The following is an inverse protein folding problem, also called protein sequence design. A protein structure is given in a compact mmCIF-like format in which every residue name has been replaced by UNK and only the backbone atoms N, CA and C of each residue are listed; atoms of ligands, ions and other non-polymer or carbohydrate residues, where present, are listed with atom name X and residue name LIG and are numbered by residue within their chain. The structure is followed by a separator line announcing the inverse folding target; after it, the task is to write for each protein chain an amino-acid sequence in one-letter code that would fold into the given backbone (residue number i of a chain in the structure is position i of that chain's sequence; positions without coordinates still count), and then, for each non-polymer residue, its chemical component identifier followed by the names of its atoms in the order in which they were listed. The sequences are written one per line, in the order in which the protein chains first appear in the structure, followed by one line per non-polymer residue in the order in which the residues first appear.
data_IF_404733113086
#
_entry.id   IF_404733113086
#
_cell.length_a   1.000
_cell.length_b   1.000
_cell.length_c   1.000
_cell.angle_alpha   90.00
_cell.angle_beta   90.00
_cell.angle_gamma   90.00
#
_symmetry.space_group_name_H-M   'P 1'
#
loop_
_entity.id
_entity.type
_entity.pdbx_description
1 polymer ?
#
# COMPACT_ATOMS: atom_id res chain seq x y z
N UNK A 1 -9.02 12.64 -7.31
CA UNK A 1 -9.01 13.83 -5.77
C UNK A 1 -9.51 12.50 -4.58
N UNK A 2 -8.39 12.46 -3.36
CA UNK A 2 -9.02 11.53 -2.01
C UNK A 2 -10.12 12.13 -1.46
N UNK A 3 -9.81 13.74 -1.17
CA UNK A 3 -10.87 14.24 0.12
C UNK A 3 -12.31 13.94 -0.51
N UNK A 4 -13.15 13.60 -1.12
CA UNK A 4 -14.15 13.31 -1.79
C UNK A 4 -14.88 11.97 -1.01
N UNK A 5 -13.97 10.81 -0.96
CA UNK A 5 -13.49 10.01 -0.32
C UNK A 5 -13.15 9.42 1.03
N UNK A 6 -12.83 10.19 1.45
CA UNK A 6 -12.00 10.10 3.17
C UNK A 6 -12.86 10.04 3.89
N UNK A 7 -12.94 9.54 4.65
CA UNK A 7 -14.04 9.67 5.95
C UNK A 7 -13.95 10.54 7.13
N UNK A 8 -12.73 11.51 7.42
CA UNK A 8 -12.15 11.93 7.94
C UNK A 8 -10.65 12.89 7.92
N UNK A 9 -10.31 13.86 7.97
CA UNK A 9 -8.80 14.45 8.64
C UNK A 9 -8.51 14.00 10.43
N UNK A 10 -9.48 13.51 10.95
CA UNK A 10 -9.49 12.78 12.43
C UNK A 10 -9.03 11.51 12.09
N UNK A 11 -7.59 11.00 12.55
CA UNK A 11 -7.32 9.60 12.70
C UNK A 11 -8.08 8.90 13.38
N UNK A 12 -8.26 9.23 14.53
CA UNK A 12 -9.30 8.32 15.66
C UNK A 12 -10.91 8.04 14.64
N UNK A 13 -11.42 8.89 14.15
CA UNK A 13 -12.41 8.85 13.29
C UNK A 13 -12.31 7.62 12.10
N UNK A 14 -11.44 7.99 11.22
CA UNK A 14 -10.88 7.28 10.31
C UNK A 14 -10.67 5.31 10.94
N UNK A 15 -9.99 5.16 12.40
CA UNK A 15 -9.53 4.38 12.88
C UNK A 15 -10.91 3.64 13.28
N UNK A 16 -11.75 4.43 13.42
CA UNK A 16 -13.19 4.19 13.94
C UNK A 16 -14.12 3.44 12.77
N UNK A 17 -14.36 4.29 11.96
CA UNK A 17 -14.95 3.56 11.02
C UNK A 17 -14.28 2.59 9.74
N UNK A 18 -12.84 2.72 9.96
CA UNK A 18 -12.05 1.76 8.69
C UNK A 18 -12.68 0.13 9.81
N UNK A 19 -12.77 -0.04 11.08
CA UNK A 19 -13.05 -0.69 11.87
C UNK A 19 -13.91 -1.59 11.91
N UNK A 20 -15.45 -0.27 11.67
CA UNK A 20 -16.79 -0.89 11.58
C UNK A 20 -17.10 -1.33 10.28
N UNK A 21 -16.19 -0.86 9.02
CA UNK A 21 -15.96 -1.30 7.91
C UNK A 21 -15.51 -2.62 7.76
N UNK A 22 -14.67 -3.11 8.28
CA UNK A 22 -14.00 -4.40 8.18
C UNK A 22 -14.87 -4.92 9.35
N UNK A 23 -15.07 -5.28 10.40
CA UNK A 23 -16.02 -6.24 10.81
C UNK A 23 -17.64 -6.27 10.07
N UNK A 24 -17.95 -5.40 9.58
CA UNK A 24 -19.32 -5.69 8.98
C UNK A 24 -19.17 -6.47 7.93
N UNK A 25 -18.11 -6.53 6.87
CA UNK A 25 -17.48 -7.42 5.57
C UNK A 25 -17.26 -8.92 6.74
N UNK A 26 -16.39 -8.88 6.83
CA UNK A 26 -15.69 -10.24 7.70
C UNK A 26 -17.11 -11.07 8.47
N UNK A 27 -18.09 -9.93 9.04
CA UNK A 27 -19.20 -10.86 9.47
C UNK A 27 -20.05 -11.43 8.39
N UNK A 28 -19.82 -10.97 7.08
CA UNK A 28 -20.71 -11.68 5.90
C UNK A 28 -19.34 -12.31 5.01
N UNK A 29 -18.49 -12.92 6.13
CA UNK A 29 -17.45 -13.87 4.86
C UNK A 29 -16.58 -13.03 3.87
N UNK A 30 -16.92 -11.84 3.83
CA UNK A 30 -15.89 -10.71 2.73
C UNK A 30 -15.13 -10.28 3.23
N UNK A 31 -13.78 -10.66 2.77
CA UNK A 31 -12.15 -10.25 2.83
C UNK A 31 -12.00 -8.75 2.30
N UNK A 32 -11.48 -7.96 3.39
CA UNK A 32 -11.56 -6.85 3.61
C UNK A 32 -9.88 -6.31 2.98
N UNK A 33 -9.74 -5.25 1.73
CA UNK A 33 -7.82 -4.52 1.65
C UNK A 33 -8.33 -3.27 2.68
N UNK A 34 -7.34 -3.09 3.51
CA UNK A 34 -7.06 -1.78 3.77
C UNK A 34 -5.86 -1.23 3.07
N UNK A 35 -6.10 0.14 2.45
CA UNK A 35 -5.59 0.79 1.31
C UNK A 35 -5.72 2.09 1.78
N UNK A 36 -4.17 3.07 1.44
CA UNK A 36 -3.26 2.71 1.59
C UNK A 36 -2.17 2.94 1.83
N UNK A 37 -1.64 1.70 2.40
CA UNK A 37 -0.30 1.43 3.36
C UNK A 37 0.68 1.78 3.47
N UNK A 38 1.51 2.90 3.99
CA UNK A 38 1.00 3.09 5.40
C UNK A 38 0.03 4.41 5.34
N UNK A 39 -0.33 4.87 4.55
CA UNK A 39 -0.95 6.22 4.34
C UNK A 39 -0.61 7.08 3.14
N UNK A 40 -2.14 7.68 3.04
CA UNK A 40 -1.65 9.20 1.96
C UNK A 40 -2.28 10.01 2.16
N UNK A 41 -2.68 10.38 3.52
CA UNK A 41 -3.84 11.20 4.03
C UNK A 41 -2.92 12.84 4.05
N UNK A 42 -1.37 12.64 4.29
CA UNK A 42 -0.77 13.68 3.87
C UNK A 42 -0.18 13.85 2.72
N UNK A 43 -0.60 13.31 1.92
CA UNK A 43 -0.16 14.08 0.06
C UNK A 43 -1.02 14.72 -0.03
N UNK A 44 -0.10 15.89 -1.03
CA UNK A 44 -0.51 17.04 -1.76
C UNK A 44 -0.85 16.53 -3.38
N UNK A 45 -0.74 15.42 -3.66
CA UNK A 45 -0.90 15.12 -5.19
C UNK A 45 -1.57 13.86 -5.54
N UNK A 46 -2.43 13.37 -6.39
CA UNK A 46 -2.81 11.98 -7.16
C UNK A 46 -2.09 10.93 -7.28
N UNK A 47 -2.21 10.23 -6.82
CA UNK A 47 -0.54 8.95 -7.40
C UNK A 47 -0.81 8.45 -8.76
N UNK A 48 -2.33 8.73 -8.87
CA UNK A 48 -2.41 8.27 -10.64
C UNK A 48 -1.76 9.15 -11.67
N UNK A 49 -1.34 10.24 -11.05
CA UNK A 49 -0.52 11.49 -12.22
C UNK A 49 0.24 11.05 -11.90
N UNK A 50 0.92 11.43 -10.69
CA UNK A 50 2.70 11.88 -10.39
C UNK A 50 2.58 11.21 -8.82
N UNK A 51 3.95 10.64 -8.73
CA UNK A 51 4.80 9.72 -7.44
C UNK A 51 4.68 10.64 -6.25
N UNK A 52 3.41 10.41 -5.54
CA UNK A 52 3.25 11.59 -3.89
C UNK A 52 4.56 11.68 -3.33
N UNK A 53 5.53 12.90 -2.94
CA UNK A 53 6.54 13.06 -2.04
C UNK A 53 5.95 13.36 -0.59
N UNK A 54 5.77 13.02 0.41
CA UNK A 54 5.08 12.50 1.55
C UNK A 54 6.36 13.48 2.65
N UNK A 55 6.48 14.75 3.00
CA UNK A 55 7.37 15.33 3.57
C UNK A 55 7.25 15.79 4.83
N UNK A 56 6.13 15.18 5.87
CA UNK A 56 5.83 15.08 6.82
C UNK A 56 7.00 14.55 7.87
N UNK A 57 7.15 14.99 9.24
CA UNK A 57 8.04 14.26 10.26
C UNK A 57 7.65 13.18 10.34
N UNK A 58 8.43 12.11 10.88
CA UNK A 58 8.21 10.90 11.43
C UNK A 58 7.06 10.96 12.33
N UNK A 59 6.81 11.35 13.21
CA UNK A 59 6.15 11.66 14.68
C UNK A 59 4.86 12.41 14.33
N UNK A 60 4.70 13.24 13.63
CA UNK A 60 3.19 13.07 12.41
C UNK A 60 2.65 12.53 11.51
N UNK A 61 3.55 11.81 10.55
CA UNK A 61 3.23 10.19 10.11
C UNK A 61 2.63 9.36 10.94
N UNK A 62 3.21 8.73 12.27
CA UNK A 62 2.92 7.77 12.84
C UNK A 62 1.69 8.20 13.79
N UNK A 63 1.38 9.95 13.70
CA UNK A 63 0.15 10.28 14.98
C UNK A 63 -1.08 10.52 14.03
N UNK A 64 -0.71 10.71 12.57
CA UNK A 64 -1.95 10.79 11.10
C UNK A 64 -1.95 9.54 10.67
N UNK A 65 -1.32 9.49 9.71
CA UNK A 65 -0.90 8.93 8.68
C UNK A 65 -1.57 7.09 8.64
N UNK A 66 -0.47 6.67 9.67
CA UNK A 66 0.26 5.40 10.02
C UNK A 66 -0.94 4.55 11.03
N UNK A 67 -1.32 5.63 11.78
CA UNK A 67 -2.50 5.52 13.16
C UNK A 67 -3.55 4.38 12.40
N UNK A 68 -4.31 4.88 11.63
CA UNK A 68 -5.79 4.34 10.92
C UNK A 68 -5.06 2.53 10.89
N UNK A 69 -3.85 2.30 10.28
CA UNK A 69 -3.43 0.97 9.60
C UNK A 69 -3.03 0.49 10.73
N UNK A 70 -2.21 0.99 11.88
CA UNK A 70 -1.80 0.05 12.89
C UNK A 70 -2.69 -0.16 13.82
N UNK A 71 -4.15 -0.12 13.86
CA UNK A 71 -5.40 -0.48 14.46
C UNK A 71 -6.23 -1.10 13.82
N UNK A 72 -6.48 -1.39 12.11
CA UNK A 72 -7.36 -1.78 11.32
C UNK A 72 -6.84 -3.07 11.06
N UNK A 73 -6.90 -4.02 11.67
CA UNK A 73 -6.60 -5.34 11.04
C UNK A 73 -7.81 -6.10 10.23
N UNK A 74 -6.92 -6.32 9.12
CA UNK A 74 -7.39 -6.73 7.43
C UNK A 74 -6.37 -7.74 7.10
N UNK A 75 -6.94 -9.06 6.53
CA UNK A 75 -6.16 -10.19 6.04
C UNK A 75 -5.59 -10.09 4.75
N UNK A 76 -5.66 -8.50 4.03
CA UNK A 76 -5.38 -7.93 3.22
C UNK A 76 -4.94 -6.44 3.21
N UNK A 77 -4.17 -5.99 2.59
CA UNK A 77 -3.69 -4.38 3.17
C UNK A 77 -2.63 -4.28 1.46
N UNK A 78 -2.86 -3.04 1.12
CA UNK A 78 -2.71 -2.74 -0.23
C UNK A 78 -1.36 -1.12 -0.18
N UNK A 79 -0.17 -1.38 -0.79
CA UNK A 79 0.35 -0.60 -0.80
C UNK A 79 0.60 0.69 -1.55
N UNK A 80 1.12 1.90 -1.05
CA UNK A 80 1.15 3.03 -1.32
C UNK A 80 1.91 3.11 -2.76
N UNK A 81 2.14 3.84 -3.73
CA UNK A 81 3.01 4.46 -4.62
C UNK A 81 3.33 6.05 -4.72
N UNK A 82 3.82 6.15 -2.97
CA UNK A 82 4.44 6.95 -2.59
C UNK A 82 5.91 7.42 -1.72
N UNK A 83 6.27 8.24 -2.17
CA UNK A 83 7.86 8.34 -1.20
C UNK A 83 7.36 8.97 0.00
N UNK A 84 8.31 8.47 1.45
CA UNK A 84 8.36 9.03 2.48
C UNK A 84 10.09 9.45 3.13
N UNK A 85 10.10 10.18 2.57
CA UNK A 85 11.87 10.88 2.62
C UNK A 85 12.58 10.42 4.00
N UNK A 86 11.51 10.71 5.17
CA UNK A 86 12.30 10.56 6.09
C UNK A 86 12.39 8.90 6.93
N UNK A 87 11.52 7.85 5.64
CA UNK A 87 12.42 6.75 5.97
C UNK A 87 12.89 5.99 4.91
N UNK A 88 12.87 6.72 3.33
CA UNK A 88 13.59 6.05 2.04
C UNK A 88 13.27 7.27 1.47
N UNK A 89 14.26 8.45 0.70
CA UNK A 89 13.92 9.12 -0.06
C UNK A 89 13.93 8.65 -1.41
N UNK A 90 13.90 7.48 -2.05
CA UNK A 90 14.53 7.24 -3.29
C UNK A 90 13.48 5.65 -3.34
N UNK A 91 12.45 4.81 -2.67
CA UNK A 91 11.32 4.69 -3.08
C UNK A 91 10.48 4.90 -3.23
N UNK A 92 9.35 4.75 -3.49
CA UNK A 92 8.12 4.49 -3.14
C UNK A 92 7.58 3.15 -2.04
N UNK A 93 6.62 3.54 -1.12
CA UNK A 93 6.36 2.44 -0.44
C UNK A 93 6.32 1.06 -0.52
N UNK A 94 5.96 0.53 -2.00
CA UNK A 94 5.73 -0.42 -2.53
C UNK A 94 7.28 -1.37 -2.95
N UNK A 95 7.62 -0.31 -3.20
CA UNK A 95 9.51 -1.03 -3.52
C UNK A 95 10.48 -0.66 -2.39
N UNK A 96 9.92 -0.26 -1.27
CA UNK A 96 11.05 0.45 0.09
C UNK A 96 10.89 -0.81 0.58
N UNK A 97 12.02 -2.06 0.93
CA UNK A 97 12.19 -2.78 1.85
C UNK A 97 12.07 -2.21 3.58
N UNK A 98 12.65 -1.06 3.30
CA UNK A 98 12.70 -0.63 4.41
C UNK A 98 11.41 -0.36 5.35
N UNK A 99 10.72 0.36 4.35
CA UNK A 99 9.43 1.04 4.77
C UNK A 99 8.30 -0.25 4.97
N UNK A 100 8.46 -0.91 4.00
CA UNK A 100 7.60 -2.56 4.13
C UNK A 100 8.15 -3.29 6.25
N UNK A 101 9.61 -3.46 5.75
CA UNK A 101 9.94 -3.83 7.18
C UNK A 101 9.56 -3.01 8.11
N UNK A 102 10.86 -2.09 8.34
CA UNK A 102 10.07 -1.48 9.60
C UNK A 102 8.93 -0.76 9.76
N UNK A 103 7.99 -0.34 9.49
CA UNK A 103 7.02 0.55 8.96
C UNK A 103 5.68 -0.56 9.11
N UNK A 104 5.47 -1.44 8.33
CA UNK A 104 4.26 -2.16 8.34
C UNK A 104 4.23 -3.24 8.66
N UNK A 105 5.48 -3.97 8.51
CA UNK A 105 5.39 -5.34 9.51
C UNK A 105 5.92 -4.85 10.91
N UNK A 106 6.61 -4.46 11.27
CA UNK A 106 7.17 -3.94 12.65
C UNK A 106 6.43 -3.23 13.43
N UNK A 107 6.32 -1.51 13.00
CA UNK A 107 5.43 -0.67 13.66
C UNK A 107 3.84 -0.91 13.30
N UNK A 108 3.45 -1.15 12.57
CA UNK A 108 2.30 -1.25 12.46
C UNK A 108 1.66 -3.05 13.11
N UNK A 109 2.43 -3.98 13.23
CA UNK A 109 2.77 -5.04 12.78
C UNK A 109 1.57 -5.72 11.90
N UNK A 110 1.82 -5.53 10.82
CA UNK A 110 0.47 -5.98 10.10
C UNK A 110 1.35 -7.27 9.58
N UNK A 111 0.39 -8.43 9.63
CA UNK A 111 0.88 -9.95 9.51
C UNK A 111 0.05 -10.83 8.26
N UNK A 112 -0.60 -9.97 7.93
CA UNK A 112 -2.03 -10.52 6.20
C UNK A 112 -0.79 -10.53 5.29
N UNK A 113 -1.56 -10.69 3.82
CA UNK A 113 -0.96 -10.75 2.81
C UNK A 113 -1.08 -9.42 2.08
N UNK A 114 0.61 -8.64 1.61
CA UNK A 114 0.82 -7.69 1.11
C UNK A 114 0.42 -7.28 -0.25
N UNK A 115 -0.42 -6.79 -0.46
CA UNK A 115 -0.49 -6.44 -2.55
C UNK A 115 -0.06 -5.16 -2.98
N UNK A 116 0.51 -5.35 -3.89
CA UNK A 116 1.06 -3.59 -4.57
C UNK A 116 -0.08 -3.42 -4.80
N UNK A 117 -0.24 -1.82 -5.32
CA UNK A 117 -1.27 -1.11 -6.29
C UNK A 117 -0.41 -1.20 -7.31
N UNK A 118 -1.79 -0.70 -8.43
CA UNK A 118 -1.69 -1.25 -9.84
C UNK A 118 -0.36 -0.62 -10.39
N UNK A 119 0.82 -2.40 -10.76
CA UNK A 119 2.36 -1.70 -11.04
C UNK A 119 2.28 -1.46 -12.64
N UNK A 120 1.24 -0.68 -12.87
CA UNK A 120 1.23 -0.30 -14.03
C UNK A 120 1.00 1.49 -14.00
N UNK A 121 0.97 1.94 -12.81
CA UNK A 121 0.38 2.91 -12.85
C UNK A 121 1.83 4.30 -13.05
N UNK A 122 1.51 5.27 -13.68
CA UNK A 122 2.99 6.32 -13.92
C UNK A 122 3.32 7.30 -12.48
N UNK A 123 3.47 6.37 -11.24
CA UNK A 123 3.48 7.18 -10.02
C UNK A 123 4.87 5.81 -9.77
N UNK A 124 4.70 4.93 -10.42
CA UNK A 124 6.12 3.66 -10.37
C UNK A 124 7.02 4.61 -12.12
N UNK A 125 8.64 4.01 -11.18
CA UNK A 125 9.74 4.94 -12.19
C UNK A 125 9.92 3.66 -13.04
N UNK A 126 9.81 2.64 -13.44
CA UNK A 126 10.60 1.80 -13.88
C UNK A 126 9.28 0.39 -15.10
N UNK A 127 10.06 0.19 -15.55
CA UNK A 127 8.80 -0.74 -17.25
C UNK A 127 8.39 -1.69 -15.81
N UNK A 128 7.35 -2.81 -16.38
CA UNK A 128 6.32 -2.95 -15.75
C UNK A 128 6.89 -4.45 -14.81
N UNK A 129 7.69 -5.51 -15.61
CA UNK A 129 8.25 -6.45 -15.26
C UNK A 129 9.51 -6.27 -13.87
N UNK A 130 9.92 -4.63 -14.24
CA UNK A 130 10.89 -4.46 -13.24
C UNK A 130 10.19 -3.82 -11.95
N UNK A 131 8.77 -3.47 -12.12
CA UNK A 131 8.05 -2.68 -11.08
C UNK A 131 7.32 -4.04 -10.37
N UNK A 132 7.21 -4.84 -10.71
CA UNK A 132 6.76 -6.06 -10.29
C UNK A 132 7.62 -6.78 -9.16
N UNK A 133 8.99 -6.88 -9.65
CA UNK A 133 10.02 -7.71 -8.91
C UNK A 133 10.59 -6.50 -8.20
N UNK A 134 10.68 -5.35 -8.27
CA UNK A 134 10.97 -4.36 -7.28
C UNK A 134 9.79 -4.80 -5.70
N UNK A 135 8.56 -4.59 -6.46
CA UNK A 135 7.55 -5.20 -5.48
C UNK A 135 7.89 -6.34 -3.89
N UNK A 136 8.42 -6.93 -5.46
CA UNK A 136 7.94 -8.70 -4.45
C UNK A 136 9.47 -8.62 -3.70
N UNK A 137 10.21 -8.47 -4.16
CA UNK A 137 11.66 -7.90 -3.20
C UNK A 137 12.00 -7.22 -1.97
N UNK A 138 11.31 -6.14 -2.39
CA UNK A 138 10.87 -5.48 -1.01
C UNK A 138 9.97 -5.62 -0.06
N UNK A 139 8.90 -7.14 -0.22
CA UNK A 139 8.20 -7.71 0.36
C UNK A 139 7.08 -7.87 0.51
N UNK A 140 6.33 -7.25 -0.70
CA UNK A 140 5.04 -7.43 -1.11
C UNK A 140 4.63 -9.06 -1.47
N UNK A 141 3.37 -9.78 -0.61
CA UNK A 141 3.13 -11.52 -0.70
C UNK A 141 3.18 -11.17 -2.19
N UNK A 142 1.77 -10.21 -3.33
CA UNK A 142 1.29 -10.08 -4.33
C UNK A 142 1.59 -8.62 -4.89
N UNK A 143 1.59 -8.58 -6.66
CA UNK A 143 1.73 -7.78 -7.33
C UNK A 143 -0.02 -7.97 -8.34
N UNK A 144 -0.22 -6.12 -8.37
CA UNK A 144 -1.50 -6.03 -8.68
C UNK A 144 -1.32 -5.28 -10.08
N UNK A 145 -2.20 -6.34 -11.18
CA UNK A 145 -2.24 -5.33 -12.32
C UNK A 145 -3.45 -5.35 -13.10
N UNK A 146 -4.07 -3.85 -13.17
CA UNK A 146 -5.24 -3.57 -13.19
C UNK A 146 -5.77 -3.61 -14.92
N UNK A 147 -5.11 -3.44 -15.63
CA UNK A 147 -5.37 -2.83 -17.38
C UNK A 147 -5.72 -3.70 -17.78
N UNK A 148 -5.89 -5.11 -17.66
CA UNK A 148 -6.30 -5.98 -18.42
C UNK A 148 -5.74 -6.42 -19.90
N UNK A 149 -4.48 -6.00 -20.11
CA UNK A 149 -3.71 -5.84 -20.81
C UNK A 149 -2.54 -7.70 -21.35
N UNK A 150 -3.70 -8.55 -22.26
CA UNK A 150 -3.16 -9.55 -21.83
C UNK A 150 -1.58 -9.56 -22.49
N UNK A 151 -0.70 -8.98 -23.53
CA UNK A 151 0.29 -8.84 -23.90
C UNK A 151 1.48 -8.67 -22.58
N UNK A 152 0.92 -7.81 -21.68
CA UNK A 152 1.77 -7.27 -20.73
C UNK A 152 1.46 -8.31 -19.29
N UNK A 153 0.30 -9.03 -19.43
CA UNK A 153 0.00 -10.01 -18.42
C UNK A 153 0.87 -11.60 -18.63
N UNK A 154 1.13 -11.75 -19.88
CA UNK A 154 2.06 -12.37 -20.50
C UNK A 154 3.65 -12.76 -20.29
N UNK A 155 3.64 -11.29 -20.01
CA UNK A 155 5.05 -10.35 -19.75
C UNK A 155 5.51 -10.89 -18.53
N UNK A 156 4.57 -10.78 -17.73
CA UNK A 156 4.74 -10.84 -16.10
C UNK A 156 4.70 -11.98 -15.68
N UNK A 157 3.95 -12.86 -16.15
CA UNK A 157 3.88 -14.55 -15.84
C UNK A 157 5.32 -15.37 -15.86
N UNK A 158 5.83 -14.30 -17.42
CA UNK A 158 6.93 -15.38 -17.09
C UNK A 158 8.37 -14.86 -16.18
N UNK A 159 8.15 -14.12 -15.46
CA UNK A 159 8.98 -13.09 -14.38
C UNK A 159 8.95 -13.06 -13.05
N UNK A 160 7.36 -13.27 -13.22
CA UNK A 160 6.85 -13.03 -11.90
C UNK A 160 7.64 -14.86 -11.21
N UNK A 161 7.80 -14.99 -9.81
CA UNK A 161 8.73 -15.85 -9.23
C UNK A 161 7.13 -16.85 -8.72
N UNK A 162 7.22 -18.07 -8.65
CA UNK A 162 6.38 -18.77 -7.98
C UNK A 162 5.63 -18.65 -6.87
N UNK A 163 4.67 -18.51 -6.10
CA UNK A 163 4.61 -18.49 -4.77
C UNK A 163 4.70 -18.99 -3.79
N UNK A 164 5.04 -18.55 -2.83
CA UNK A 164 5.79 -18.94 -1.86
C UNK A 164 4.77 -19.39 -0.72
N UNK A 165 5.20 -20.54 0.53
CA UNK A 165 5.02 -21.50 1.50
C UNK A 165 3.63 -20.21 1.97
N UNK A 166 4.42 -19.19 2.84
CA UNK A 166 3.87 -18.24 3.63
C UNK A 166 2.46 -16.98 2.74
N UNK A 167 2.28 -17.01 1.38
CA UNK A 167 1.79 -16.55 0.49
C UNK A 167 0.73 -17.47 -0.01
#
# INVERSE_FOLDING_TARGET
DIASRSFSENSKVVSNLGRLCIDFYEKNKIATVIKHIPGLGLSRCDSHYKTPIINASKDELFKKDFKPFKVCRSLFAMTAHAVYPKFDPYNTATHSKIIIKKVIRCHMNFKGLLISDDISMKSLKYGLEENALRALHAGCNLVLHCNGNMREMSKLIKVIPKIDKFT
#
